data_IF_836119552290
#
_entry.id   IF_836119552290
#
_cell.length_a   1.000
_cell.length_b   1.000
_cell.length_c   1.000
_cell.angle_alpha   90.00
_cell.angle_beta   90.00
_cell.angle_gamma   90.00
#
_symmetry.space_group_name_H-M   'P 1'
#
loop_
_entity.id
_entity.type
_entity.pdbx_description
1 polymer ?
#
# COMPACT_ATOMS: atom_id res chain seq x y z
N UNK A 1 7.97 -42.08 29.47
CA UNK A 1 7.83 -41.45 28.23
C UNK A 1 7.42 -40.36 28.08
N UNK A 2 7.96 -39.49 28.15
CA UNK A 2 7.63 -37.67 28.46
C UNK A 2 7.83 -36.85 27.90
N UNK A 3 6.98 -36.98 26.66
CA UNK A 3 6.84 -35.93 25.76
C UNK A 3 6.98 -34.52 26.22
N UNK A 4 7.82 -33.44 26.39
CA UNK A 4 8.03 -32.43 27.54
C UNK A 4 6.84 -31.05 26.30
N UNK A 5 6.56 -30.76 27.33
CA UNK A 5 5.34 -29.50 27.19
C UNK A 5 5.90 -28.01 26.30
N UNK A 6 7.42 -28.38 26.66
CA UNK A 6 8.13 -27.58 25.60
C UNK A 6 8.37 -27.81 24.30
N UNK A 7 8.24 -29.14 24.04
CA UNK A 7 7.79 -29.39 22.72
C UNK A 7 6.87 -29.15 21.93
N UNK A 8 5.59 -29.10 22.54
CA UNK A 8 4.10 -28.82 22.06
C UNK A 8 4.23 -27.23 21.72
N UNK A 9 4.61 -26.59 22.75
CA UNK A 9 5.16 -24.84 22.95
C UNK A 9 5.30 -24.70 21.35
N UNK A 10 6.56 -25.26 21.81
CA UNK A 10 7.48 -24.67 19.89
C UNK A 10 7.00 -25.00 18.54
N UNK A 11 6.51 -26.01 18.89
CA UNK A 11 5.69 -26.52 17.17
C UNK A 11 4.56 -25.79 17.12
N UNK A 12 4.00 -25.36 18.28
CA UNK A 12 2.86 -24.47 18.15
C UNK A 12 3.51 -22.65 17.70
N UNK A 13 4.11 -22.44 18.15
CA UNK A 13 4.60 -20.87 17.25
C UNK A 13 5.26 -21.25 15.71
N UNK A 14 5.44 -22.24 15.58
CA UNK A 14 5.93 -22.89 14.47
C UNK A 14 5.15 -22.83 12.79
N UNK A 15 4.05 -23.33 13.62
CA UNK A 15 2.57 -23.45 13.08
C UNK A 15 2.21 -21.81 12.70
N UNK A 16 1.78 -21.29 14.01
CA UNK A 16 1.26 -19.73 13.74
C UNK A 16 2.37 -18.98 12.63
N UNK A 17 3.57 -19.37 12.72
CA UNK A 17 5.01 -18.27 12.24
C UNK A 17 5.17 -18.80 10.55
N UNK A 18 4.47 -19.77 9.86
CA UNK A 18 4.70 -20.22 8.50
C UNK A 18 4.87 -18.99 7.58
N UNK A 19 5.33 -19.38 6.50
CA UNK A 19 5.78 -18.10 5.19
C UNK A 19 3.87 -18.11 5.10
N UNK A 20 3.05 -18.73 4.91
CA UNK A 20 1.77 -18.56 4.68
C UNK A 20 0.81 -17.52 5.23
N UNK A 21 1.21 -17.89 7.34
CA UNK A 21 0.42 -16.86 8.28
C UNK A 21 1.02 -15.05 8.14
N UNK A 22 2.17 -14.82 7.65
CA UNK A 22 3.08 -13.98 7.61
C UNK A 22 2.67 -13.09 6.30
N UNK A 23 2.45 -13.95 4.65
CA UNK A 23 1.66 -13.26 4.11
C UNK A 23 0.33 -12.92 4.42
N UNK A 24 -0.64 -13.67 5.07
CA UNK A 24 -1.67 -13.10 5.30
C UNK A 24 -2.06 -11.89 6.47
N UNK A 25 -1.10 -11.93 7.49
CA UNK A 25 -0.80 -10.26 8.14
C UNK A 25 -0.31 -9.46 7.38
N UNK A 26 0.59 -9.56 6.78
CA UNK A 26 0.84 -8.33 5.50
C UNK A 26 -0.29 -7.66 4.92
N UNK A 27 -1.21 -8.65 4.16
CA UNK A 27 -2.24 -8.75 3.30
C UNK A 27 -3.40 -8.16 4.45
N UNK A 28 -3.71 -8.43 5.21
CA UNK A 28 -4.49 -8.07 6.51
C UNK A 28 -4.15 -6.71 6.67
N UNK A 29 -2.65 -6.08 7.25
CA UNK A 29 -2.67 -4.83 6.96
C UNK A 29 -2.36 -3.86 6.37
N UNK A 30 -2.24 -4.20 5.18
CA UNK A 30 -2.39 -3.27 3.97
C UNK A 30 -4.20 -3.34 3.42
N UNK A 31 -4.86 -3.98 3.46
CA UNK A 31 -6.14 -4.36 3.89
C UNK A 31 -6.71 -2.81 4.54
N UNK A 32 -6.06 -3.22 6.50
CA UNK A 32 -6.65 -2.34 6.99
C UNK A 32 -6.20 -0.79 7.05
N UNK A 33 -4.76 -0.55 6.60
CA UNK A 33 -4.31 0.61 6.15
C UNK A 33 -5.18 1.05 4.78
N UNK A 34 -5.62 0.34 4.18
CA UNK A 34 -6.31 1.11 2.55
C UNK A 34 -7.66 1.15 2.95
N UNK A 35 -8.57 0.96 4.44
CA UNK A 35 -9.66 0.85 4.61
C UNK A 35 -9.47 2.45 5.25
N UNK A 36 -8.88 2.39 6.06
CA UNK A 36 -8.62 3.66 6.85
C UNK A 36 -8.12 5.22 5.89
N UNK A 37 -7.38 4.82 4.96
CA UNK A 37 -6.78 6.22 3.71
C UNK A 37 -8.10 5.70 3.09
N UNK A 38 -8.80 5.21 2.49
CA UNK A 38 -10.26 5.56 1.68
C UNK A 38 -11.34 6.12 2.85
N UNK A 39 -11.30 6.13 4.21
CA UNK A 39 -12.20 6.79 5.16
C UNK A 39 -11.75 8.36 5.18
N UNK A 40 -10.42 8.41 5.42
CA UNK A 40 -10.00 9.89 5.24
C UNK A 40 -10.35 10.78 4.40
N UNK A 41 -10.58 9.83 3.02
CA UNK A 41 -10.63 10.56 1.26
C UNK A 41 -12.09 10.67 1.21
N UNK A 42 -13.02 10.35 1.54
CA UNK A 42 -14.52 10.21 1.98
C UNK A 42 -14.65 11.58 3.08
N UNK A 43 -14.07 11.27 4.01
CA UNK A 43 -14.32 12.25 5.35
C UNK A 43 -13.50 13.90 4.41
N UNK A 44 -12.53 13.71 3.98
CA UNK A 44 -11.83 15.11 2.96
C UNK A 44 -12.70 15.72 1.92
N UNK A 45 -13.58 14.26 1.20
CA UNK A 45 -14.55 14.65 0.13
C UNK A 45 -15.89 15.17 0.65
N UNK A 46 -16.18 15.10 2.02
CA UNK A 46 -17.37 15.28 2.83
C UNK A 46 -16.97 16.91 3.23
N UNK A 47 -16.12 17.47 2.93
CA UNK A 47 -15.90 19.05 3.45
C UNK A 47 -14.86 18.68 4.89
N UNK A 48 -14.43 17.87 5.71
CA UNK A 48 -13.69 17.65 6.18
C UNK A 48 -12.13 17.85 6.26
N UNK A 49 -11.64 18.67 7.19
CA UNK A 49 -10.37 19.25 7.01
C UNK A 49 -9.58 18.78 8.21
N UNK A 50 -9.80 17.68 9.14
CA UNK A 50 -8.67 17.46 9.83
C UNK A 50 -7.52 16.71 9.26
N UNK A 51 -6.13 17.15 9.73
CA UNK A 51 -5.17 17.25 9.07
C UNK A 51 -4.73 17.03 7.55
N UNK A 52 -5.43 18.09 7.16
CA UNK A 52 -5.26 19.11 5.86
C UNK A 52 -4.22 20.10 6.28
N UNK A 53 -4.12 20.33 7.54
CA UNK A 53 -3.64 21.66 7.88
C UNK A 53 -5.05 23.44 7.97
N UNK A 54 -4.33 24.11 7.90
CA UNK A 54 -5.01 25.47 8.21
C UNK A 54 -5.29 25.80 6.26
N UNK A 55 -4.87 25.05 5.07
CA UNK A 55 -4.79 25.64 4.00
C UNK A 55 -6.36 25.72 3.11
N UNK A 56 -6.98 26.79 3.12
CA UNK A 56 -8.31 26.53 2.16
C UNK A 56 -8.92 25.79 1.58
N UNK A 57 -7.32 26.14 0.35
CA UNK A 57 -7.89 25.29 -1.18
C UNK A 57 -7.68 23.78 -1.30
N UNK A 58 -7.20 23.15 -0.51
CA UNK A 58 -6.86 21.66 -0.51
C UNK A 58 -7.90 20.87 -1.01
N UNK A 59 -9.26 21.16 -0.84
CA UNK A 59 -10.13 20.00 -1.22
C UNK A 59 -10.54 21.03 -3.32
N UNK A 60 -9.63 20.13 -3.87
CA UNK A 60 -10.48 20.64 -5.75
C UNK A 60 -11.59 20.28 -5.66
N UNK A 61 -12.13 21.47 -6.02
CA UNK A 61 -13.62 21.64 -6.57
C UNK A 61 -14.19 20.97 -7.94
N UNK A 62 -14.79 20.00 -8.08
CA UNK A 62 -15.01 19.36 -8.59
C UNK A 62 -16.44 20.08 -9.79
N UNK A 63 -15.77 20.77 -10.84
CA UNK A 63 -16.53 21.67 -11.73
C UNK A 63 -16.73 21.08 -12.99
N UNK A 64 -15.50 20.75 -13.80
CA UNK A 64 -15.32 19.87 -15.18
C UNK A 64 -15.43 18.69 -15.42
N UNK A 65 -15.59 18.24 -16.88
CA UNK A 65 -15.05 16.94 -16.77
C UNK A 65 -14.49 16.26 -16.54
N UNK A 66 -12.86 17.18 -16.75
CA UNK A 66 -11.40 16.22 -16.66
C UNK A 66 -11.84 16.07 -14.90
N UNK A 67 -12.17 17.06 -14.15
CA UNK A 67 -11.87 16.29 -12.66
C UNK A 67 -13.14 15.16 -12.31
N UNK A 68 -13.97 14.92 -12.93
CA UNK A 68 -14.89 13.78 -12.88
C UNK A 68 -13.68 12.61 -13.83
N UNK A 69 -13.25 12.63 -14.43
CA UNK A 69 -12.43 11.71 -15.05
C UNK A 69 -11.80 11.32 -14.09
N UNK A 70 -10.85 12.34 -13.61
CA UNK A 70 -9.75 12.05 -12.22
C UNK A 70 -10.18 11.52 -11.30
N UNK A 71 -11.64 11.94 -10.40
CA UNK A 71 -12.51 11.61 -9.77
C UNK A 71 -12.69 10.04 -9.94
N UNK A 72 -13.13 9.76 -10.96
CA UNK A 72 -13.45 8.34 -11.07
C UNK A 72 -12.45 7.18 -10.91
N UNK A 73 -11.32 7.26 -11.49
CA UNK A 73 -9.77 6.88 -11.70
C UNK A 73 -9.35 6.65 -10.30
N UNK A 74 -9.24 7.79 -9.21
CA UNK A 74 -8.95 7.91 -8.23
C UNK A 74 -9.77 7.08 -7.14
N UNK A 75 -10.89 7.22 -7.23
CA UNK A 75 -12.15 6.45 -6.51
C UNK A 75 -11.82 4.89 -7.07
N UNK A 76 -11.83 4.49 -8.19
CA UNK A 76 -11.42 2.93 -8.86
C UNK A 76 -9.94 2.93 -8.46
N UNK A 77 -9.13 3.40 -7.91
CA UNK A 77 -7.87 2.95 -6.79
C UNK A 77 -8.09 2.49 -6.06
N UNK A 78 -8.66 3.32 -5.25
CA UNK A 78 -9.33 3.10 -3.95
C UNK A 78 -10.13 1.26 -3.54
N UNK A 79 -11.22 1.14 -4.69
CA UNK A 79 -11.80 -0.15 -5.00
C UNK A 79 -10.75 -1.24 -4.76
N UNK A 80 -9.87 -0.88 -5.69
CA UNK A 80 -8.65 -2.20 -5.95
C UNK A 80 -7.99 -1.99 -4.96
N UNK A 81 -7.59 -0.96 -4.44
CA UNK A 81 -6.25 -1.14 -3.09
C UNK A 81 -7.06 -2.12 -1.89
N UNK A 82 -8.90 -1.52 -2.00
CA UNK A 82 -9.65 -2.37 -1.08
C UNK A 82 -9.91 -3.81 -1.27
N UNK A 83 -10.07 -4.28 -2.21
CA UNK A 83 -10.57 -5.72 -2.68
C UNK A 83 -9.21 -6.74 -2.31
N UNK A 84 -8.57 -5.94 -3.73
CA UNK A 84 -7.04 -7.08 -3.77
C UNK A 84 -6.59 -7.31 -2.51
N UNK A 85 -6.06 -6.55 -1.40
CA UNK A 85 -5.07 -7.54 -0.40
C UNK A 85 -6.35 -8.28 0.39
N UNK A 86 -7.73 -7.96 0.57
CA UNK A 86 -9.24 -8.86 0.72
C UNK A 86 -8.57 -10.03 0.39
N UNK A 87 -9.12 -10.03 -1.31
CA UNK A 87 -9.48 -11.32 -2.23
C UNK A 87 -7.85 -12.11 -1.75
N UNK A 88 -6.67 -11.83 -1.92
CA UNK A 88 -5.81 -12.61 -1.41
C UNK A 88 -5.87 -13.29 0.34
N UNK A 89 -6.81 -13.20 0.81
CA UNK A 89 -6.70 -13.59 2.13
C UNK A 89 -7.87 -14.78 2.37
N UNK A 90 -8.72 -14.62 1.65
CA UNK A 90 -10.27 -15.28 0.60
C UNK A 90 -10.05 -16.62 -0.29
N UNK A 91 -10.66 -17.51 -0.48
CA UNK A 91 -10.23 -18.44 -1.62
C UNK A 91 -10.96 -17.95 -2.95
N UNK A 92 -11.06 -17.02 -2.95
CA UNK A 92 -11.73 -15.84 -4.11
C UNK A 92 -10.24 -15.34 -4.83
N UNK A 93 -9.18 -15.02 -3.71
CA UNK A 93 -7.88 -14.87 -4.59
C UNK A 93 -7.04 -16.04 -5.41
N UNK A 94 -7.86 -17.32 -5.21
CA UNK A 94 -7.61 -18.12 -6.03
C UNK A 94 -8.10 -18.60 -7.25
N UNK A 95 -8.90 -17.62 -7.71
CA UNK A 95 -9.86 -17.04 -8.84
C UNK A 95 -9.00 -16.53 -10.14
N UNK A 96 -8.05 -15.80 -9.02
CA UNK A 96 -7.22 -14.66 -9.61
C UNK A 96 -5.94 -15.30 -10.04
N UNK A 97 -5.66 -14.70 -11.69
CA UNK A 97 -4.11 -15.17 -12.10
C UNK A 97 -2.94 -14.54 -11.55
N UNK A 98 -2.19 -15.03 -10.94
CA UNK A 98 -1.19 -14.52 -10.03
C UNK A 98 -0.10 -13.88 -10.50
N UNK A 99 -0.34 -13.60 -11.68
CA UNK A 99 0.71 -12.27 -12.33
C UNK A 99 -0.17 -11.04 -12.45
N UNK A 100 -1.42 -11.27 -12.35
CA UNK A 100 -2.31 -9.64 -11.89
C UNK A 100 -2.22 -9.58 -10.93
N UNK A 101 -2.21 -10.22 -9.72
CA UNK A 101 -2.27 -10.14 -8.45
C UNK A 101 -1.20 -9.57 -8.14
N UNK A 102 0.22 -9.84 -8.76
CA UNK A 102 1.82 -9.44 -8.55
C UNK A 102 1.70 -8.38 -9.06
N UNK A 103 1.55 -7.65 -10.37
CA UNK A 103 1.17 -6.77 -11.03
C UNK A 103 0.94 -5.84 -10.33
N UNK A 104 -0.67 -5.53 -9.98
CA UNK A 104 -1.70 -4.70 -9.17
C UNK A 104 -0.87 -4.48 -8.12
N UNK A 105 -0.78 -5.08 -7.13
CA UNK A 105 0.55 -5.22 -6.04
C UNK A 105 1.71 -4.34 -6.06
N UNK A 106 2.29 -4.48 -6.94
CA UNK A 106 3.80 -3.61 -7.62
C UNK A 106 3.77 -2.46 -7.64
N UNK A 107 2.29 -2.11 -8.77
CA UNK A 107 1.84 -1.01 -9.12
C UNK A 107 1.67 0.09 -8.11
N UNK A 108 0.62 -0.74 -7.68
CA UNK A 108 -0.12 0.15 -6.40
C UNK A 108 1.20 0.34 -5.09
N UNK A 109 2.07 -0.29 -4.86
CA UNK A 109 3.22 -0.51 -4.15
C UNK A 109 4.11 0.97 -4.67
N UNK A 110 4.13 1.14 -5.98
CA UNK A 110 5.35 1.89 -6.84
C UNK A 110 4.85 3.49 -6.78
N UNK A 111 3.21 3.73 -7.17
CA UNK A 111 2.39 4.59 -7.07
C UNK A 111 2.59 5.39 -5.80
N UNK A 112 2.56 4.83 -4.72
CA UNK A 112 2.38 5.10 -3.20
C UNK A 112 3.76 5.89 -2.47
N UNK A 113 4.89 4.37 -2.74
CA UNK A 113 6.29 5.04 -2.26
C UNK A 113 6.63 6.15 -3.44
N UNK A 114 6.71 6.26 -4.84
CA UNK A 114 6.58 7.35 -5.64
C UNK A 114 6.03 8.70 -5.50
N UNK A 115 4.58 8.63 -4.70
CA UNK A 115 3.57 9.97 -4.48
C UNK A 115 4.14 10.48 -3.08
N UNK A 116 4.28 9.44 -2.24
CA UNK A 116 4.95 9.70 -0.89
C UNK A 116 6.31 10.18 -1.04
N UNK A 117 6.97 9.56 -1.19
CA UNK A 117 8.58 9.82 -1.11
C UNK A 117 9.17 11.11 -1.84
N UNK A 118 8.24 11.27 -3.08
CA UNK A 118 8.33 12.62 -3.78
C UNK A 118 8.13 13.74 -2.93
N UNK A 119 7.08 13.85 -2.36
CA UNK A 119 6.27 14.85 -1.67
C UNK A 119 7.35 14.73 -0.27
N UNK A 120 7.94 13.66 0.60
CA UNK A 120 8.74 14.01 1.59
C UNK A 120 10.24 14.50 1.15
N UNK A 121 10.72 13.91 -0.33
CA UNK A 121 11.60 14.43 -0.58
C UNK A 121 12.11 16.02 -1.21
N UNK A 122 10.88 16.53 -1.41
CA UNK A 122 10.71 18.06 -1.98
C UNK A 122 10.20 18.79 -0.65
N UNK A 123 9.73 18.24 0.52
CA UNK A 123 9.47 18.90 1.50
C UNK A 123 10.91 18.98 2.39
N UNK A 124 12.16 18.09 2.24
CA UNK A 124 13.04 18.54 2.89
C UNK A 124 13.86 19.09 1.86
N UNK A 125 14.10 18.90 0.74
CA UNK A 125 14.80 19.79 -0.50
C UNK A 125 14.52 21.22 -0.02
N UNK A 126 13.54 21.69 0.38
CA UNK A 126 12.41 22.90 0.74
C UNK A 126 13.22 23.35 1.74
N UNK A 127 12.91 22.68 3.45
CA UNK A 127 13.60 23.12 4.50
C UNK A 127 14.79 23.10 4.56
N UNK A 128 15.72 22.61 3.80
CA UNK A 128 17.41 22.67 3.77
C UNK A 128 17.79 23.67 2.79
N UNK A 129 16.95 24.10 2.42
CA UNK A 129 17.86 25.14 1.09
C UNK A 129 18.37 24.52 0.11
N UNK A 130 18.62 23.25 0.03
CA UNK A 130 19.34 22.85 -1.21
C UNK A 130 18.26 23.15 -2.65
N UNK A 131 17.31 23.24 -2.38
CA UNK A 131 16.39 23.53 -3.45
C UNK A 131 15.03 24.16 -3.52
N UNK A 132 14.62 25.58 -2.88
CA UNK A 132 14.20 26.58 -2.54
C UNK A 132 12.97 26.34 -3.12
N UNK A 133 12.93 25.92 -4.82
CA UNK A 133 11.42 25.45 -5.58
C UNK A 133 11.26 23.91 -5.44
N UNK A 134 11.85 23.48 -4.71
CA UNK A 134 11.81 21.86 -4.62
C UNK A 134 12.21 20.83 -5.94
N UNK A 135 11.60 19.58 -5.90
CA UNK A 135 11.16 18.73 -6.98
C UNK A 135 10.51 19.02 -8.45
N UNK A 136 9.53 20.13 -7.96
CA UNK A 136 8.94 19.82 -9.62
C UNK A 136 9.45 21.73 -10.10
N UNK A 137 10.28 22.38 -9.34
CA UNK A 137 10.90 23.71 -9.64
C UNK A 137 9.26 24.80 -9.05
N UNK A 138 8.42 24.28 -8.57
CA UNK A 138 6.79 25.14 -8.20
C UNK A 138 7.22 25.97 -7.07
N UNK A 139 6.82 27.13 -6.60
CA UNK A 139 6.46 27.44 -5.18
C UNK A 139 5.84 27.09 -4.35
N UNK A 140 5.21 27.35 -2.61
CA UNK A 140 4.72 26.99 -2.09
C UNK A 140 3.11 27.40 -2.70
N UNK A 141 3.65 28.69 -3.19
CA UNK A 141 2.21 29.48 -3.48
C UNK A 141 1.40 28.85 -4.75
N UNK A 142 2.34 28.49 -5.51
CA UNK A 142 1.55 27.44 -6.40
C UNK A 142 1.28 26.34 -6.18
N UNK A 143 1.90 25.50 -5.09
CA UNK A 143 0.85 23.98 -4.80
C UNK A 143 -0.19 24.15 -3.67
N UNK A 144 0.24 24.87 -3.38
CA UNK A 144 -0.91 24.87 -1.34
C UNK A 144 -1.25 26.42 -2.07
N UNK A 145 -1.20 27.22 -2.50
CA UNK A 145 -1.76 28.59 -2.63
C UNK A 145 -1.23 29.78 -2.00
N UNK A 146 -0.92 29.36 -0.84
CA UNK A 146 -0.10 30.07 0.07
C UNK A 146 1.43 30.01 -0.27
N UNK A 147 1.94 31.17 0.22
CA UNK A 147 3.68 31.61 0.28
C UNK A 147 4.29 30.72 0.98
N UNK A 148 3.50 31.04 2.70
CA UNK A 148 4.46 30.67 3.88
C UNK A 148 3.59 30.07 4.83
N UNK A 149 3.07 28.68 3.91
CA UNK A 149 2.28 27.69 4.77
C UNK A 149 3.15 27.73 6.26
N UNK A 150 2.29 27.08 6.62
CA UNK A 150 2.11 27.35 8.77
C UNK A 150 2.69 25.94 8.84
N UNK A 151 4.03 25.89 9.74
CA UNK A 151 4.36 24.46 10.30
C UNK A 151 3.14 23.38 10.29
N UNK A 152 2.15 23.61 11.12
CA UNK A 152 1.46 22.25 10.97
C UNK A 152 0.55 22.13 9.64
N UNK A 153 1.14 22.74 8.81
CA UNK A 153 -0.08 22.45 7.22
C UNK A 153 1.40 21.58 6.75
N UNK A 154 2.65 21.92 7.00
CA UNK A 154 3.98 21.47 5.88
C UNK A 154 4.06 20.32 7.12
N UNK A 155 4.00 20.12 8.49
CA UNK A 155 3.78 18.55 9.52
C UNK A 155 2.69 17.70 8.85
N UNK A 156 1.50 18.50 8.80
CA UNK A 156 0.55 17.43 8.04
C UNK A 156 0.38 16.70 7.21
N UNK A 157 1.60 17.96 6.01
CA UNK A 157 1.52 17.00 4.87
C UNK A 157 2.70 16.02 4.83
N UNK A 158 3.92 16.47 5.07
CA UNK A 158 4.46 15.44 5.94
C UNK A 158 3.84 13.63 5.88
N UNK A 159 2.91 13.67 7.79
CA UNK A 159 2.71 13.03 7.98
C UNK A 159 2.00 11.90 6.88
N UNK A 160 0.39 12.92 5.66
CA UNK A 160 0.33 12.28 4.82
C UNK A 160 1.15 11.61 4.02
N UNK A 161 2.08 11.94 3.22
CA UNK A 161 3.57 11.44 2.61
C UNK A 161 3.98 10.21 3.33
N UNK A 162 3.96 10.69 4.70
CA UNK A 162 4.62 9.31 5.29
C UNK A 162 3.45 8.15 5.24
N UNK A 163 2.18 8.41 5.46
CA UNK A 163 1.33 7.64 5.55
C UNK A 163 1.18 6.70 4.12
N UNK A 164 1.32 7.56 3.07
CA UNK A 164 1.58 6.81 1.66
C UNK A 164 2.67 5.98 1.54
N UNK A 165 4.38 6.14 2.05
CA UNK A 165 5.16 5.38 1.78
C UNK A 165 4.80 4.03 2.84
N UNK A 166 4.03 4.18 3.85
CA UNK A 166 3.61 3.21 4.71
C UNK A 166 2.62 2.11 3.92
N UNK A 167 1.97 2.82 3.23
CA UNK A 167 1.38 2.16 2.47
C UNK A 167 1.70 1.18 1.19
N UNK A 168 2.87 1.92 0.58
CA UNK A 168 3.42 1.23 -0.61
C UNK A 168 4.24 0.33 -0.15
N UNK A 169 4.92 0.35 1.30
CA UNK A 169 5.49 -0.56 1.71
C UNK A 169 5.05 -1.56 2.11
N UNK A 170 4.10 -2.03 2.98
CA UNK A 170 2.85 -2.78 3.55
C UNK A 170 2.76 -3.90 1.99
N UNK A 171 2.23 -3.10 0.73
CA UNK A 171 1.85 -3.45 -0.66
C UNK A 171 3.11 -4.46 -1.59
N UNK A 172 4.17 -3.74 -1.31
CA UNK A 172 5.13 -3.98 -1.70
C UNK A 172 5.91 -6.00 -1.13
N UNK A 173 5.73 -5.00 0.01
CA UNK A 173 6.09 -6.60 1.48
C UNK A 173 4.70 -7.53 0.99
N UNK A 174 3.68 -7.57 0.35
CA UNK A 174 2.74 -7.92 0.07
C UNK A 174 3.16 -9.57 -1.16
N UNK A 175 3.64 -8.02 -2.49
CA UNK A 175 3.89 -8.62 -3.50
C UNK A 175 5.01 -9.65 -3.08
N UNK A 176 6.34 -9.23 -2.80
CA UNK A 176 7.53 -10.04 -2.06
C UNK A 176 7.06 -11.55 -1.58
N UNK A 177 5.81 -11.73 -0.78
CA UNK A 177 5.72 -12.71 -0.48
C UNK A 177 5.16 -13.54 -1.04
N UNK A 178 3.91 -13.08 -2.52
CA UNK A 178 3.12 -13.65 -2.45
C UNK A 178 4.12 -14.30 -3.72
N UNK A 179 5.25 -13.45 -4.44
CA UNK A 179 5.73 -14.17 -4.85
C UNK A 179 6.95 -15.28 -4.90
N UNK A 180 7.45 -15.04 -3.61
CA UNK A 180 8.25 -16.49 -2.89
C UNK A 180 6.88 -17.24 -2.93
N UNK A 181 5.84 -17.86 -2.15
CA UNK A 181 5.03 -19.04 -2.15
C UNK A 181 4.78 -19.27 -3.45
N UNK A 182 4.97 -18.82 -4.78
CA UNK A 182 4.48 -19.33 -5.75
C UNK A 182 5.62 -19.79 -6.31
N UNK A 183 7.05 -19.18 -6.02
CA UNK A 183 8.20 -20.07 -6.21
C UNK A 183 8.65 -21.08 -5.85
N UNK A 184 8.32 -21.53 -4.15
CA UNK A 184 8.51 -22.42 -3.83
C UNK A 184 7.14 -23.48 -3.87
N UNK A 185 6.27 -22.92 -4.34
CA UNK A 185 5.31 -24.45 -4.89
C UNK A 185 5.72 -24.68 -6.65
N UNK A 186 6.19 -23.88 -6.91
CA UNK A 186 6.87 -24.59 -8.52
C UNK A 186 8.22 -25.28 -7.90
N UNK A 187 8.78 -25.29 -7.31
CA UNK A 187 10.25 -25.99 -7.44
C UNK A 187 9.60 -27.23 -6.38
N UNK A 188 8.60 -27.23 -5.43
CA UNK A 188 7.95 -28.30 -5.17
C UNK A 188 6.65 -29.70 -5.91
N UNK A 189 6.34 -28.56 -6.98
CA UNK A 189 6.07 -29.35 -8.03
C UNK A 189 7.17 -29.83 -9.14
N UNK A 190 7.98 -29.41 -9.23
CA UNK A 190 9.17 -29.80 -9.93
C UNK A 190 10.24 -31.13 -9.43
N UNK A 191 10.27 -31.09 -8.08
CA UNK A 191 11.05 -32.15 -7.19
C UNK A 191 10.27 -33.42 -7.13
N UNK A 192 8.86 -33.31 -7.66
CA UNK A 192 7.67 -34.41 -7.18
C UNK A 192 7.86 -35.26 -8.30
N UNK A 193 8.38 -36.65 -7.96
CA UNK A 193 8.83 -37.77 -9.07
C UNK A 193 7.30 -37.72 -9.90
N UNK A 194 7.82 -38.17 -11.03
CA UNK A 194 6.77 -38.25 -12.21
C UNK A 194 6.22 -40.03 -11.98
N UNK A 195 4.76 -39.46 -11.24
CA UNK A 195 3.93 -40.69 -11.22
C UNK A 195 3.34 -41.46 -13.05
N UNK A 196 5.07 -41.87 -13.49
CA UNK A 196 4.93 -42.13 -14.94
C UNK A 196 5.93 -43.19 -15.09
N UNK A 197 5.71 -44.80 -14.43
CA UNK A 197 6.43 -46.08 -14.47
C UNK A 197 5.91 -47.13 -13.79
N UNK A 198 4.75 -46.88 -13.16
CA UNK A 198 3.40 -48.43 -13.09
C UNK A 198 2.45 -48.53 -13.61
N UNK A 199 3.05 -49.36 -14.47
CA UNK A 199 1.51 -50.46 -15.09
C UNK A 199 1.64 -49.55 -16.75
N UNK A 200 1.79 -50.08 -18.05
CA UNK A 200 1.48 -51.32 -17.91
C UNK A 200 2.27 -51.73 -19.47
#
# INVERSE_FOLDING_TARGET
MESTPKRRAVRADARTSGPGSQFRRVALAAFSWAIVFTAFHLYWFAGGRFGLGDDPDMIPETRTTEDYVWSFAITSMFVVGIVLPLALTRPLGRRIPRWITACCLWIGAALLVVRGGAGLLDTALRETGWADRGLTGLTYQQITGDAHPSLTTKVSGSCIDAYFVLGGLLYGRAALLHRRQARDRGVVRRAAPSRSSRGR
#
